data_IF_112634790813
#
_entry.id   IF_112634790813
#
_cell.length_a   1.000
_cell.length_b   1.000
_cell.length_c   1.000
_cell.angle_alpha   90.00
_cell.angle_beta   90.00
_cell.angle_gamma   90.00
#
_symmetry.space_group_name_H-M   'P 1'
#
loop_
_entity.id
_entity.type
_entity.pdbx_description
1 polymer ?
#
# COMPACT_ATOMS: atom_id res chain seq x y z
N UNK A 1 13.56 -23.21 3.42
CA UNK A 1 12.76 -22.44 2.54
C UNK A 1 12.77 -20.96 2.97
N UNK A 2 14.12 -19.98 2.94
CA UNK A 2 14.84 -18.98 3.51
C UNK A 2 14.49 -17.24 3.01
N UNK A 3 14.70 -16.73 3.90
CA UNK A 3 14.46 -15.28 3.78
C UNK A 3 14.13 -14.79 2.73
N UNK A 4 15.08 -15.34 0.94
CA UNK A 4 14.86 -14.55 -0.07
C UNK A 4 13.61 -15.00 -0.41
N UNK A 5 13.22 -16.04 -0.42
CA UNK A 5 11.69 -16.09 -1.18
C UNK A 5 10.89 -14.90 -0.40
N UNK A 6 10.85 -14.85 1.21
CA UNK A 6 9.87 -13.78 1.10
C UNK A 6 10.12 -12.20 1.18
N UNK A 7 11.21 -12.23 0.90
CA UNK A 7 11.89 -11.01 0.03
C UNK A 7 11.19 -10.43 -1.34
N UNK A 8 11.67 -11.13 -1.85
CA UNK A 8 10.83 -11.43 -3.03
C UNK A 8 9.26 -11.20 -3.48
N UNK A 9 8.67 -12.24 -2.70
CA UNK A 9 7.21 -12.26 -2.67
C UNK A 9 7.11 -10.82 -2.10
N UNK A 10 7.39 -10.01 -1.48
CA UNK A 10 7.09 -8.34 -0.93
C UNK A 10 7.25 -7.44 -2.11
N UNK A 11 8.60 -7.61 -3.16
CA UNK A 11 9.06 -7.07 -4.19
C UNK A 11 8.00 -6.84 -5.23
N UNK A 12 7.11 -8.16 -5.55
CA UNK A 12 6.33 -8.65 -6.74
C UNK A 12 4.80 -8.13 -6.29
N UNK A 13 4.18 -8.00 -5.22
CA UNK A 13 3.31 -8.02 -4.62
C UNK A 13 2.38 -6.92 -4.58
N UNK A 14 1.69 -7.03 -5.84
CA UNK A 14 0.92 -6.00 -6.40
C UNK A 14 -0.36 -5.87 -5.93
N UNK A 15 -1.21 -4.48 -5.76
CA UNK A 15 -2.57 -4.85 -5.68
C UNK A 15 -3.13 -5.40 -6.65
N UNK A 16 -2.88 -5.10 -8.08
CA UNK A 16 -3.96 -5.40 -9.42
C UNK A 16 -5.13 -5.48 -8.92
N UNK A 17 -6.44 -6.25 -9.24
CA UNK A 17 -7.63 -5.87 -8.71
C UNK A 17 -8.21 -6.58 -7.59
N UNK A 18 -7.20 -6.35 -6.31
CA UNK A 18 -7.37 -6.63 -4.98
C UNK A 18 -8.28 -5.45 -4.69
N UNK A 19 -8.72 -5.25 -3.86
CA UNK A 19 -9.64 -4.50 -2.70
C UNK A 19 -8.42 -4.24 -1.81
N UNK A 20 -8.25 -2.86 -1.75
CA UNK A 20 -7.00 -1.79 -1.20
C UNK A 20 -7.17 -2.14 0.69
N UNK A 21 -8.05 -2.41 0.94
CA UNK A 21 -8.04 -3.26 2.88
C UNK A 21 -7.11 -4.56 2.71
N UNK A 22 -7.84 -5.18 1.39
CA UNK A 22 -7.30 -6.66 2.00
C UNK A 22 -5.51 -6.42 0.97
N UNK A 23 -5.45 -5.73 0.04
CA UNK A 23 -3.75 -5.54 -0.15
C UNK A 23 -3.45 -5.04 1.50
N UNK A 24 -3.63 -3.77 1.80
CA UNK A 24 -2.72 -3.82 2.98
C UNK A 24 -2.78 -4.59 3.89
N UNK A 25 -3.64 -5.62 4.05
CA UNK A 25 -3.36 -6.55 5.11
C UNK A 25 -2.45 -7.66 4.93
N UNK A 26 -2.41 -7.82 3.74
CA UNK A 26 -1.52 -8.89 2.81
C UNK A 26 -0.24 -8.18 2.95
N UNK A 27 0.29 -7.01 2.52
CA UNK A 27 1.56 -6.41 2.64
C UNK A 27 1.90 -6.08 4.20
N UNK A 28 1.05 -5.97 5.26
CA UNK A 28 1.50 -5.90 6.60
C UNK A 28 2.01 -7.11 6.81
N UNK A 29 1.52 -8.08 6.35
CA UNK A 29 2.10 -9.83 6.82
C UNK A 29 3.26 -9.91 5.97
N UNK A 30 3.35 -9.86 5.24
CA UNK A 30 4.47 -9.55 4.27
C UNK A 30 5.86 -9.01 4.90
N UNK A 31 5.61 -7.40 4.92
CA UNK A 31 6.65 -6.42 5.35
C UNK A 31 6.89 -7.46 6.52
N UNK A 32 6.34 -8.22 7.77
CA UNK A 32 6.61 -8.64 8.79
C UNK A 32 7.31 -9.88 8.48
N UNK A 33 6.84 -10.91 7.74
CA UNK A 33 7.46 -12.13 7.26
C UNK A 33 8.91 -12.04 6.68
N UNK A 34 9.28 -10.50 5.90
CA UNK A 34 10.36 -10.52 5.20
C UNK A 34 11.26 -9.83 5.81
N UNK A 35 10.85 -9.24 7.40
CA UNK A 35 11.71 -8.23 7.88
C UNK A 35 12.23 -6.91 7.19
N UNK A 36 11.04 -6.73 6.30
CA UNK A 36 11.23 -5.22 5.38
C UNK A 36 11.43 -3.63 6.27
N UNK A 37 12.02 -3.17 6.03
CA UNK A 37 12.25 -1.52 6.84
C UNK A 37 11.33 -1.05 6.39
N UNK A 38 11.27 0.32 7.21
CA UNK A 38 9.70 0.78 6.59
C UNK A 38 10.03 2.12 5.50
N UNK A 39 11.26 1.78 5.44
CA UNK A 39 11.32 3.25 4.27
C UNK A 39 11.31 2.34 2.96
N UNK A 40 11.56 0.79 3.05
CA UNK A 40 11.91 0.01 1.93
C UNK A 40 9.95 -0.40 1.72
N UNK A 41 9.41 -0.64 3.00
CA UNK A 41 7.86 -1.16 2.74
C UNK A 41 7.18 -0.02 2.24
N UNK A 42 7.43 1.24 2.72
CA UNK A 42 6.99 2.41 1.94
C UNK A 42 7.29 2.52 0.54
N UNK A 43 8.45 2.93 -0.11
CA UNK A 43 8.72 2.47 -1.10
C UNK A 43 8.07 1.43 -2.09
N UNK A 44 7.49 0.10 -1.64
CA UNK A 44 7.34 -1.15 -2.36
C UNK A 44 5.68 -0.71 -2.06
N UNK A 45 5.27 0.11 -0.88
CA UNK A 45 3.80 0.31 -0.71
C UNK A 45 3.00 0.83 -1.84
N UNK A 46 3.63 2.52 -2.10
CA UNK A 46 3.43 3.49 -3.27
C UNK A 46 3.85 2.83 -4.94
N UNK A 47 4.47 2.12 -4.98
CA UNK A 47 5.11 1.25 -6.11
C UNK A 47 3.76 -0.08 -6.93
N UNK A 48 3.20 -0.44 -5.82
CA UNK A 48 2.23 -1.83 -5.76
C UNK A 48 0.87 -1.31 -5.60
N UNK A 49 0.54 -0.24 -5.00
CA UNK A 49 -0.83 0.11 -4.57
C UNK A 49 -1.43 1.14 -6.24
N UNK A 50 -2.78 1.09 -6.26
CA UNK A 50 -3.03 1.95 -7.53
C UNK A 50 -3.03 3.60 -7.62
N UNK A 51 -2.79 4.09 -8.49
CA UNK A 51 -2.08 5.39 -8.65
C UNK A 51 -3.12 6.33 -7.99
N UNK A 52 -4.65 6.14 -8.56
CA UNK A 52 -5.35 6.99 -8.22
C UNK A 52 -5.70 7.43 -6.69
N UNK A 53 -5.17 6.17 -6.47
CA UNK A 53 -5.54 5.92 -4.53
C UNK A 53 -4.08 7.44 -4.49
N UNK A 54 -2.93 7.01 -4.84
CA UNK A 54 -2.05 8.00 -4.37
C UNK A 54 -2.38 9.20 -4.89
N UNK A 55 -2.72 9.91 -5.95
CA UNK A 55 -2.97 10.96 -6.88
C UNK A 55 -4.30 11.43 -5.75
N UNK A 56 -5.41 10.69 -5.05
CA UNK A 56 -6.30 10.83 -4.12
C UNK A 56 -5.62 11.39 -3.06
N UNK A 57 -4.64 11.09 -2.55
CA UNK A 57 -4.20 11.62 -1.42
C UNK A 57 -3.34 12.59 -1.32
N UNK A 58 -2.51 12.76 -2.30
CA UNK A 58 -1.71 13.34 -2.81
C UNK A 58 -2.57 15.18 -3.26
N UNK A 59 -3.84 14.33 -3.99
CA UNK A 59 -4.83 16.05 -4.30
C UNK A 59 -5.22 16.63 -3.20
N UNK A 60 -5.78 15.48 -1.79
CA UNK A 60 -6.08 16.15 -0.60
C UNK A 60 -5.87 16.71 0.04
N UNK A 61 -4.30 16.49 0.27
CA UNK A 61 -3.33 17.05 1.03
C UNK A 61 -2.56 17.80 0.25
N UNK A 62 -2.93 19.17 0.20
CA UNK A 62 -2.25 20.36 -0.75
C UNK A 62 -1.56 20.85 0.12
N UNK A 63 -1.39 20.84 1.90
CA UNK A 63 -0.24 21.14 2.89
C UNK A 63 0.19 20.29 3.34
N UNK A 64 0.14 18.79 3.14
CA UNK A 64 0.38 18.07 4.40
C UNK A 64 1.02 16.50 3.46
N UNK A 65 2.25 16.36 3.45
CA UNK A 65 3.10 15.50 2.60
C UNK A 65 3.08 14.23 3.71
N UNK A 66 2.48 13.21 3.89
CA UNK A 66 2.59 12.00 4.63
C UNK A 66 3.90 11.25 4.63
N UNK A 67 5.08 11.41 5.86
CA UNK A 67 6.16 11.72 5.18
C UNK A 67 6.76 9.61 5.69
N UNK A 68 6.12 8.87 6.77
CA UNK A 68 6.23 7.36 7.32
C UNK A 68 4.68 6.91 7.22
N UNK A 69 5.27 5.09 6.87
CA UNK A 69 4.99 4.65 6.34
C UNK A 69 3.51 3.91 7.00
N UNK A 70 3.16 3.65 8.52
CA UNK A 70 2.34 4.53 9.13
C UNK A 70 1.14 5.45 8.79
N UNK A 71 1.45 6.04 8.48
CA UNK A 71 0.46 7.45 7.73
C UNK A 71 -0.01 7.10 6.71
N UNK A 72 0.65 6.65 5.53
CA UNK A 72 0.42 6.31 4.54
C UNK A 72 -0.29 4.96 4.72
N UNK A 73 0.14 4.05 5.25
CA UNK A 73 -0.96 3.05 5.54
C UNK A 73 -2.34 3.06 6.37
N UNK A 74 -2.45 4.07 6.83
CA UNK A 74 -3.89 4.79 7.35
C UNK A 74 -4.43 5.95 6.83
N UNK A 75 -4.02 6.62 5.73
CA UNK A 75 -4.38 7.15 4.58
C UNK A 75 -4.87 6.50 3.24
N UNK A 76 -4.07 5.44 2.77
CA UNK A 76 -5.11 4.92 2.43
C UNK A 76 -6.04 4.19 2.41
N UNK A 77 -5.70 3.40 3.54
CA UNK A 77 -7.14 3.06 4.49
C UNK A 77 -8.08 3.59 4.45
N UNK A 78 -7.91 4.97 5.08
CA UNK A 78 -9.04 5.65 4.68
C UNK A 78 -9.76 6.25 3.20
N UNK A 79 -8.78 6.55 1.99
CA UNK A 79 -8.99 6.46 0.52
C UNK A 79 -10.09 5.45 0.31
N UNK A 80 -9.25 4.11 0.88
CA UNK A 80 -9.68 2.65 0.45
C UNK A 80 -11.05 2.65 0.84
N UNK A 81 -11.87 2.79 1.98
CA UNK A 81 -13.02 2.97 2.58
C UNK A 81 -13.63 3.86 1.95
N UNK A 82 -13.54 5.15 1.46
CA UNK A 82 -14.13 6.05 0.47
C UNK A 82 -14.45 5.67 -1.25
N UNK A 83 -13.00 5.33 -1.53
CA UNK A 83 -13.32 3.71 -2.70
C UNK A 83 -13.76 3.15 -2.71
N UNK A 84 -15.31 3.39 -2.47
CA UNK A 84 -16.08 2.14 -3.16
C UNK A 84 -15.74 2.08 -4.88
N UNK A 85 -15.36 0.84 -5.13
CA UNK A 85 -14.88 0.65 -6.62
C UNK A 85 -17.04 0.48 -7.01
N UNK A 86 -16.66 2.05 -7.32
CA UNK A 86 -17.99 2.41 -8.40
C UNK A 86 -17.81 1.85 -9.50
N UNK A 87 -18.74 0.21 -9.62
CA UNK A 87 -19.14 -0.34 -10.49
C UNK A 87 -19.76 0.79 -11.76
N UNK A 88 -18.81 1.38 -12.36
CA UNK A 88 -19.17 2.05 -13.71
C UNK A 88 -19.93 1.10 -14.63
N UNK A 89 -20.76 0.69 -14.42
CA UNK A 89 -22.11 0.28 -15.31
C UNK A 89 -22.11 0.83 -16.51
#
# INVERSE_FOLDING_TARGET
MGQGEVEWRIEEFKQGRMHIQNFLIKFKVLKRKAKTNDSHALFLLKKHICPDVIKTIMGYLSDYQPTNYTEWMSLISTVGKGYKFTELK
#
